data_IF_461464863558
#
_entry.id   IF_461464863558
#
_cell.length_a   1.000
_cell.length_b   1.000
_cell.length_c   1.000
_cell.angle_alpha   90.00
_cell.angle_beta   90.00
_cell.angle_gamma   90.00
#
_symmetry.space_group_name_H-M   'P 1'
#
loop_
_entity.id
_entity.type
_entity.pdbx_description
1 polymer ?
#
# COMPACT_ATOMS: atom_id res chain seq x y z
N UNK A 1 8.35 -7.68 -19.85
CA UNK A 1 8.74 -6.98 -18.86
C UNK A 1 8.17 -5.50 -18.53
N UNK A 2 7.88 -5.39 -17.45
CA UNK A 2 7.99 -4.09 -17.22
C UNK A 2 8.86 -3.20 -17.31
N UNK A 3 8.39 -1.90 -17.41
CA UNK A 3 9.60 -0.77 -16.94
C UNK A 3 9.78 -0.49 -15.68
N UNK A 4 10.97 -0.56 -14.99
CA UNK A 4 11.47 -0.59 -13.71
C UNK A 4 11.83 0.78 -13.43
N UNK A 5 11.58 1.45 -12.78
CA UNK A 5 12.14 3.10 -12.66
C UNK A 5 12.25 3.14 -11.14
N UNK A 6 13.60 4.00 -10.58
CA UNK A 6 14.39 4.11 -9.33
C UNK A 6 12.85 5.79 -9.40
N UNK A 7 12.25 5.63 -7.71
CA UNK A 7 11.84 6.97 -7.58
C UNK A 7 12.70 7.84 -7.23
N UNK A 8 14.26 7.79 -6.59
CA UNK A 8 14.90 8.46 -6.60
C UNK A 8 15.50 9.19 -7.29
N UNK A 9 15.70 8.38 -9.18
CA UNK A 9 15.68 9.25 -10.65
C UNK A 9 14.83 9.47 -11.66
N UNK A 10 13.63 9.56 -10.88
CA UNK A 10 12.23 10.07 -11.12
C UNK A 10 11.94 11.43 -11.27
N UNK A 11 11.47 12.46 -11.90
CA UNK A 11 10.79 13.51 -11.94
C UNK A 11 9.91 13.53 -12.80
N UNK A 12 8.61 13.01 -11.86
CA UNK A 12 7.48 13.34 -12.08
C UNK A 12 6.68 14.32 -13.02
N UNK A 13 5.87 14.06 -14.02
CA UNK A 13 5.49 15.46 -14.22
C UNK A 13 4.02 15.22 -14.40
N UNK A 14 2.91 16.76 -14.83
CA UNK A 14 1.85 16.61 -14.37
C UNK A 14 1.07 15.87 -15.14
N UNK A 15 1.09 15.36 -15.81
CA UNK A 15 0.31 14.41 -16.93
C UNK A 15 -0.01 13.16 -16.32
N UNK A 16 1.59 12.83 -14.89
CA UNK A 16 1.51 11.48 -14.85
C UNK A 16 0.34 10.91 -13.55
N UNK A 17 -0.07 9.70 -13.95
CA UNK A 17 -1.38 9.26 -13.30
C UNK A 17 -0.21 7.75 -12.54
N UNK A 18 -0.49 7.87 -11.32
CA UNK A 18 0.53 6.62 -10.16
C UNK A 18 -0.79 5.97 -9.38
N UNK A 19 -0.72 4.89 -9.47
CA UNK A 19 -1.64 3.79 -8.53
C UNK A 19 -0.48 3.48 -7.56
N UNK A 20 -0.85 3.72 -5.94
CA UNK A 20 0.33 3.40 -4.97
C UNK A 20 -0.28 2.36 -4.27
N UNK A 21 0.57 1.30 -4.30
CA UNK A 21 0.44 0.21 -3.54
C UNK A 21 0.50 0.78 -1.68
N UNK A 22 -0.69 -0.50 -1.34
CA UNK A 22 -1.07 -0.33 0.03
C UNK A 22 -0.01 0.24 1.01
N UNK A 23 1.52 -0.89 0.92
CA UNK A 23 2.46 -1.15 1.75
C UNK A 23 3.02 0.34 1.58
N UNK A 24 3.08 1.23 0.25
CA UNK A 24 3.43 2.71 0.31
C UNK A 24 2.63 3.66 1.11
N UNK A 25 1.23 3.45 1.17
CA UNK A 25 0.62 4.38 1.94
C UNK A 25 0.51 3.94 3.59
N UNK A 26 0.91 3.08 4.28
CA UNK A 26 1.15 2.72 5.12
C UNK A 26 2.47 3.26 5.73
N UNK A 27 3.52 3.22 5.20
CA UNK A 27 4.69 3.84 5.69
C UNK A 27 4.80 5.47 5.64
N UNK A 28 3.77 6.20 4.33
CA UNK A 28 3.72 7.32 4.48
C UNK A 28 2.83 8.13 5.61
N UNK A 29 1.98 7.24 5.70
CA UNK A 29 0.45 7.62 6.85
C UNK A 29 0.73 7.66 7.74
N UNK A 30 0.89 6.23 8.31
CA UNK A 30 0.95 5.54 9.80
C UNK A 30 2.36 5.79 10.23
N UNK A 31 3.47 5.00 9.56
CA UNK A 31 4.71 5.33 10.04
C UNK A 31 4.92 6.56 10.24
N UNK A 32 4.70 7.91 9.79
CA UNK A 32 5.32 8.52 9.44
C UNK A 32 5.34 9.44 10.96
N UNK A 33 4.49 9.11 11.66
CA UNK A 33 4.46 9.88 13.01
C UNK A 33 4.63 8.87 14.31
N UNK A 34 5.36 7.42 13.94
CA UNK A 34 5.52 6.56 15.29
C UNK A 34 7.11 5.66 15.01
N UNK A 35 7.84 5.41 16.15
CA UNK A 35 8.46 4.90 16.13
C UNK A 35 8.33 3.34 16.25
N UNK A 36 8.28 2.57 14.98
CA UNK A 36 7.92 0.98 15.43
C UNK A 36 9.38 0.16 15.60
N UNK A 37 9.54 -0.29 16.45
CA UNK A 37 10.36 -1.18 17.17
C UNK A 37 9.94 -2.74 16.79
N UNK A 38 8.79 -3.05 16.27
CA UNK A 38 8.88 -4.69 16.45
C UNK A 38 9.46 -5.18 15.17
N UNK A 39 9.41 -6.67 15.05
CA UNK A 39 10.15 -7.27 13.78
C UNK A 39 10.13 -6.89 12.66
N UNK A 40 9.00 -6.27 12.38
CA UNK A 40 8.21 -6.10 11.47
C UNK A 40 8.35 -4.53 10.82
N UNK A 41 9.54 -3.96 11.50
CA UNK A 41 9.59 -2.19 11.52
C UNK A 41 10.48 -2.24 10.26
N UNK A 42 9.47 -1.01 9.41
CA UNK A 42 9.26 -0.84 8.09
C UNK A 42 11.56 -0.09 7.80
N UNK A 43 11.86 -0.50 6.77
CA UNK A 43 13.26 -0.52 6.74
C UNK A 43 13.53 1.09 6.65
N UNK A 44 14.50 1.87 6.43
CA UNK A 44 14.78 3.32 6.95
C UNK A 44 14.65 3.73 5.49
N UNK A 45 14.70 2.70 4.10
CA UNK A 45 14.83 3.29 2.94
C UNK A 45 13.46 3.28 2.08
N UNK A 46 12.46 3.01 3.10
CA UNK A 46 10.95 2.90 3.08
C UNK A 46 10.60 3.97 3.83
N UNK A 47 10.83 3.81 4.82
CA UNK A 47 10.27 5.51 5.48
C UNK A 47 10.35 7.00 4.79
N UNK A 48 11.77 6.77 3.68
CA UNK A 48 12.17 8.19 3.53
C UNK A 48 12.06 8.38 2.26
N UNK A 49 11.99 7.04 1.07
CA UNK A 49 12.47 7.20 -0.26
C UNK A 49 10.90 7.37 -0.56
N UNK A 50 9.92 6.59 -0.41
CA UNK A 50 8.37 6.40 -0.64
C UNK A 50 8.04 7.96 -0.40
N UNK A 51 8.15 7.90 0.85
CA UNK A 51 7.67 9.43 1.65
C UNK A 51 8.23 10.79 0.44
N UNK A 52 9.42 10.84 0.40
CA UNK A 52 9.88 11.85 -0.29
C UNK A 52 9.59 11.63 -2.11
N UNK A 53 8.89 10.69 -2.64
CA UNK A 53 8.66 10.74 -3.90
C UNK A 53 6.96 11.11 -3.98
N UNK A 54 6.02 10.61 -2.93
CA UNK A 54 5.12 11.13 -2.62
C UNK A 54 4.97 12.32 -2.59
N UNK A 55 5.68 13.26 -2.19
CA UNK A 55 5.74 14.75 -2.04
C UNK A 55 6.33 15.08 -3.58
N UNK A 56 6.79 14.62 -4.23
CA UNK A 56 7.22 14.80 -5.17
C UNK A 56 6.03 14.58 -6.87
N UNK A 57 5.43 13.90 -6.84
CA UNK A 57 4.44 13.87 -7.13
C UNK A 57 3.32 15.01 -7.56
N UNK A 58 3.32 15.03 -5.63
CA UNK A 58 2.32 16.02 -5.30
C UNK A 58 2.53 17.52 -6.03
N UNK A 59 3.64 17.88 -5.70
CA UNK A 59 4.37 19.18 -5.85
C UNK A 59 4.47 19.61 -7.80
N UNK A 60 4.25 18.06 -8.22
CA UNK A 60 4.42 18.39 -9.73
C UNK A 60 3.15 18.64 -10.20
N UNK A 61 2.32 18.00 -10.16
CA UNK A 61 0.61 18.38 -9.82
C UNK A 61 0.21 16.86 -10.49
N UNK A 62 1.18 16.03 -10.71
CA UNK A 62 0.09 14.28 -11.01
C UNK A 62 -0.52 13.98 -9.98
N UNK A 63 -1.17 12.84 -10.49
CA UNK A 63 -1.88 12.61 -9.82
C UNK A 63 -1.80 11.14 -8.98
N UNK A 64 -2.21 11.15 -7.81
CA UNK A 64 -2.72 9.95 -7.10
C UNK A 64 -3.37 8.80 -7.16
N UNK A 65 -3.45 7.40 -6.74
CA UNK A 65 -4.70 6.92 -6.93
C UNK A 65 -4.67 5.87 -6.24
N UNK A 66 -5.60 5.35 -5.26
CA UNK A 66 -5.81 4.79 -4.69
C UNK A 66 -7.35 3.77 -4.75
N UNK A 67 -7.86 2.38 -4.15
CA UNK A 67 -8.97 1.92 -4.42
C UNK A 67 -9.48 1.41 -3.10
N UNK A 68 -10.85 1.49 -2.74
CA UNK A 68 -11.18 0.97 -1.16
C UNK A 68 -10.74 -0.82 -0.72
N UNK A 69 -10.12 -1.55 -1.71
CA UNK A 69 -8.94 -2.48 -1.34
C UNK A 69 -8.14 -1.88 -0.55
N UNK A 70 -7.58 -0.79 -0.91
CA UNK A 70 -6.49 -0.05 0.18
C UNK A 70 -6.65 -0.10 1.28
N UNK A 71 -7.85 0.28 1.65
CA UNK A 71 -8.63 0.56 2.99
C UNK A 71 -8.41 -0.92 4.09
N UNK A 72 -9.29 -1.74 3.51
CA UNK A 72 -8.98 -3.21 4.07
C UNK A 72 -7.78 -3.86 4.24
N UNK A 73 -6.86 -3.95 3.61
CA UNK A 73 -5.57 -4.09 4.17
C UNK A 73 -4.54 -3.24 4.49
N UNK A 74 -4.89 -1.74 4.64
CA UNK A 74 -4.54 -1.12 5.66
C UNK A 74 -4.75 -1.04 7.10
N UNK A 75 -5.89 -1.08 6.90
CA UNK A 75 -6.89 -1.87 8.09
C UNK A 75 -6.62 -2.81 9.14
N UNK A 76 -5.74 -3.90 8.05
CA UNK A 76 -5.29 -5.11 8.52
C UNK A 76 -3.84 -5.25 8.92
N UNK A 77 -2.98 -3.92 8.62
CA UNK A 77 -1.91 -4.14 8.71
C UNK A 77 -1.42 -3.07 9.94
N UNK A 78 -2.47 -2.18 9.52
CA UNK A 78 -2.62 -1.53 11.24
C UNK A 78 -2.36 -1.89 12.45
N UNK A 79 -3.72 -3.05 12.43
CA UNK A 79 -4.30 -3.77 13.74
C UNK A 79 -3.03 -4.55 14.13
N UNK A 80 -2.42 -5.41 12.79
CA UNK A 80 -1.32 -6.29 13.28
C UNK A 80 -0.12 -5.60 13.46
N UNK A 81 0.16 -4.39 13.00
CA UNK A 81 1.27 -3.65 13.84
C UNK A 81 1.06 -2.81 15.69
N UNK A 82 -0.28 -2.72 15.50
CA UNK A 82 -0.70 -2.04 16.89
C UNK A 82 -0.54 -3.49 18.18
N UNK A 83 -1.31 -4.58 17.29
CA UNK A 83 -1.19 -6.05 18.07
C UNK A 83 0.21 -6.08 18.71
N UNK A 84 1.40 -6.02 17.60
CA UNK A 84 2.64 -6.54 17.79
C UNK A 84 2.96 -5.86 18.71
N UNK A 85 3.19 -4.54 18.59
CA UNK A 85 3.71 -3.18 19.45
C UNK A 85 2.85 -3.57 21.08
N UNK A 86 1.29 -4.27 21.34
CA UNK A 86 0.78 -4.66 22.66
C UNK A 86 1.56 -5.69 23.41
N UNK A 87 2.12 -6.63 22.38
CA UNK A 87 2.08 -7.86 22.61
C UNK A 87 4.13 -7.46 23.23
N UNK A 88 4.56 -6.27 22.75
CA UNK A 88 5.97 -5.81 23.09
C UNK A 88 5.88 -5.10 23.95
N UNK A 89 4.98 -4.69 24.75
CA UNK A 89 4.98 -3.20 25.68
C UNK A 89 3.55 -4.17 26.73
N UNK A 90 3.36 -5.67 26.75
CA UNK A 90 2.86 -6.69 27.88
C UNK A 90 3.29 -8.15 27.59
N UNK A 91 4.65 -8.11 27.66
CA UNK A 91 5.09 -9.27 27.76
C UNK A 91 5.14 -10.90 28.01
N UNK A 92 4.02 -10.35 29.33
CA UNK A 92 3.26 -11.08 30.15
C UNK A 92 1.48 -12.12 29.49
N UNK A 93 1.43 -11.32 28.71
CA UNK A 93 0.18 -11.23 28.01
C UNK A 93 0.31 -12.22 26.97
N UNK A 94 -0.56 -13.47 27.31
CA UNK A 94 -0.82 -14.44 26.55
C UNK A 94 -2.51 -14.39 25.38
N UNK A 95 -2.06 -13.28 24.53
CA UNK A 95 -3.47 -13.23 23.80
C UNK A 95 -3.27 -12.97 22.49
N UNK A 96 -4.30 -13.61 21.63
CA UNK A 96 -4.67 -13.45 20.37
C UNK A 96 -4.71 -12.47 19.93
N UNK A 97 -4.66 -12.22 18.36
CA UNK A 97 -5.78 -11.00 17.85
C UNK A 97 -6.96 -11.02 17.91
N UNK A 98 -8.38 -12.21 18.29
CA UNK A 98 -9.31 -12.11 18.17
C UNK A 98 -9.68 -11.48 19.63
N UNK A 99 -8.74 -11.86 20.47
CA UNK A 99 -8.66 -11.28 21.69
C UNK A 99 -8.65 -9.68 21.69
N UNK A 100 -7.32 -9.46 21.36
CA UNK A 100 -6.95 -7.71 20.90
C UNK A 100 -7.72 -7.37 20.65
N UNK A 101 -8.88 -7.44 19.64
CA UNK A 101 -9.66 -6.52 18.92
C UNK A 101 -10.58 -6.30 20.37
N UNK A 102 -11.26 -7.46 21.09
CA UNK A 102 -11.90 -7.06 21.99
C UNK A 102 -11.58 -6.10 23.36
N UNK A 103 -10.40 -5.77 23.70
CA UNK A 103 -10.17 -5.06 24.47
C UNK A 103 -10.76 -3.44 23.75
N UNK A 104 -11.18 -2.85 24.42
CA UNK A 104 -12.22 -2.15 23.61
C UNK A 104 -11.09 -0.53 23.82
N UNK A 105 -10.19 -0.01 24.63
CA UNK A 105 -9.42 0.84 24.47
C UNK A 105 -8.33 0.59 23.41
N UNK A 106 -7.74 -0.59 23.04
CA UNK A 106 -6.79 -0.87 22.42
C UNK A 106 -7.93 -1.19 20.74
N UNK A 107 -8.85 -1.25 20.69
CA UNK A 107 -9.79 -1.09 19.89
C UNK A 107 -9.83 0.22 19.00
N UNK A 108 -10.58 1.24 19.99
CA UNK A 108 -10.57 2.78 19.86
C UNK A 108 -9.45 3.05 19.24
N UNK A 109 -8.22 2.45 19.34
CA UNK A 109 -6.58 3.50 19.65
C UNK A 109 -6.38 2.94 17.52
N UNK A 110 -6.81 1.66 17.57
CA UNK A 110 -6.42 0.97 16.45
C UNK A 110 -7.38 1.94 15.54
N UNK A 111 -8.63 1.80 15.48
CA UNK A 111 -9.69 3.00 14.30
C UNK A 111 -9.32 4.15 14.88
N UNK A 112 -9.00 4.74 15.50
CA UNK A 112 -8.39 5.76 15.43
C UNK A 112 -6.81 6.43 14.24
N UNK A 113 -6.36 5.36 14.19
CA UNK A 113 -5.11 5.24 13.21
C UNK A 113 -5.77 4.92 12.18
N UNK A 114 -6.45 4.08 11.88
CA UNK A 114 -7.05 3.55 10.71
C UNK A 114 -7.67 5.27 10.30
N UNK A 115 -8.13 5.74 10.64
CA UNK A 115 -9.29 6.81 10.29
C UNK A 115 -8.56 7.63 9.86
N UNK A 116 -7.51 8.17 10.66
CA UNK A 116 -6.57 9.17 10.50
C UNK A 116 -5.27 8.88 8.94
N UNK A 117 -5.14 7.40 9.04
CA UNK A 117 -4.29 7.30 7.11
C UNK A 117 -5.32 7.34 6.80
N UNK A 118 -6.35 7.01 6.71
CA UNK A 118 -7.37 6.91 5.30
C UNK A 118 -8.08 8.37 5.41
N UNK A 119 -7.77 9.46 5.93
CA UNK A 119 -8.17 10.72 6.00
C UNK A 119 -7.36 11.32 4.99
N UNK A 120 -6.12 10.96 5.46
CA UNK A 120 -4.79 11.38 4.33
C UNK A 120 -4.74 11.09 3.20
N UNK A 121 -5.00 9.66 2.67
CA UNK A 121 -5.04 8.80 1.70
C UNK A 121 -6.13 9.92 0.81
N UNK A 122 -7.35 9.79 1.14
CA UNK A 122 -8.69 10.55 0.56
C UNK A 122 -8.20 12.16 0.45
N UNK A 123 -7.72 13.08 1.26
CA UNK A 123 -7.25 14.25 0.64
C UNK A 123 -6.44 14.32 -0.46
N UNK A 124 -5.27 12.88 -0.30
CA UNK A 124 -3.95 13.25 -1.44
C UNK A 124 -3.98 12.30 -2.87
N UNK A 125 -5.68 11.30 -2.76
CA UNK A 125 -5.41 10.90 -4.34
C UNK A 125 -7.32 10.80 -4.35
N UNK A 126 -7.27 10.35 -5.70
CA UNK A 126 -8.30 10.12 -5.81
C UNK A 126 -8.80 8.42 -6.04
N UNK A 127 -9.86 7.95 -5.08
CA UNK A 127 -10.64 6.92 -5.31
C UNK A 127 -11.16 6.12 -6.12
N UNK A 128 -10.44 5.05 -6.38
CA UNK A 128 -11.08 4.43 -7.85
C UNK A 128 -12.32 3.38 -7.48
N UNK A 129 -13.17 3.69 -8.25
CA UNK A 129 -14.66 2.33 -7.65
C UNK A 129 -14.11 0.79 -8.85
N UNK A 130 -14.36 0.20 -7.11
CA UNK A 130 -14.13 -1.38 -7.80
C UNK A 130 -15.82 -1.91 -8.04
N UNK A 131 -15.29 -2.58 -9.01
CA UNK A 131 -16.73 -3.08 -9.69
C UNK A 131 -16.26 -4.88 -9.76
N UNK A 132 -16.47 -5.49 -8.29
CA UNK A 132 -16.23 -6.91 -8.37
C UNK A 132 -17.30 -7.55 -9.16
N UNK A 133 -17.66 -7.70 -10.47
CA UNK A 133 -18.70 -8.49 -10.96
C UNK A 133 -17.93 -9.64 -11.12
N UNK A 134 -19.05 -10.68 -11.38
CA UNK A 134 -18.33 -12.08 -12.05
C UNK A 134 -17.68 -12.36 -13.09
N UNK A 135 -18.44 -11.22 -14.59
CA UNK A 135 -17.76 -11.05 -15.34
C UNK A 135 -16.12 -10.56 -15.35
N UNK A 136 -15.51 -10.08 -14.02
CA UNK A 136 -14.33 -9.89 -13.94
C UNK A 136 -13.65 -11.10 -13.46
N UNK A 137 -13.90 -12.23 -12.78
CA UNK A 137 -13.03 -13.22 -12.16
C UNK A 137 -12.00 -13.63 -13.56
N UNK A 138 -12.74 -14.19 -14.66
CA UNK A 138 -11.64 -14.98 -15.79
C UNK A 138 -10.14 -13.49 -16.03
N UNK A 139 -10.28 -12.31 -16.13
CA UNK A 139 -8.97 -11.40 -15.99
C UNK A 139 -8.35 -11.50 -14.79
N UNK A 140 -8.89 -11.72 -13.86
CA UNK A 140 -8.31 -11.73 -12.12
C UNK A 140 -7.42 -13.38 -12.04
N UNK A 141 -8.23 -13.92 -12.63
CA UNK A 141 -7.79 -15.48 -12.54
C UNK A 141 -6.54 -15.47 -13.39
N UNK A 142 -6.28 -14.78 -14.92
CA UNK A 142 -5.50 -15.07 -15.59
C UNK A 142 -4.17 -14.58 -15.07
N UNK A 143 -4.24 -13.35 -14.37
CA UNK A 143 -3.22 -12.57 -13.76
C UNK A 143 -2.73 -13.45 -12.64
N UNK A 144 -3.33 -14.03 -12.24
CA UNK A 144 -2.93 -14.75 -10.75
C UNK A 144 -2.38 -16.05 -11.48
N UNK A 145 -2.96 -16.64 -12.61
CA UNK A 145 -2.42 -18.50 -13.39
C UNK A 145 -1.12 -17.58 -13.81
N UNK A 146 -0.81 -16.54 -14.60
CA UNK A 146 0.39 -16.37 -15.47
C UNK A 146 1.50 -14.99 -14.83
N UNK A 147 1.04 -14.92 -13.49
CA UNK A 147 2.21 -14.01 -12.60
C UNK A 147 2.60 -14.81 -11.25
N UNK A 148 3.29 -14.40 -10.25
CA UNK A 148 3.64 -13.81 -8.98
C UNK A 148 2.71 -13.39 -8.11
N UNK A 149 1.94 -12.61 -8.40
CA UNK A 149 1.04 -11.43 -7.96
C UNK A 149 0.00 -12.44 -6.81
N UNK A 150 -0.43 -11.85 -5.68
CA UNK A 150 -1.36 -12.28 -4.82
C UNK A 150 -2.37 -11.89 -5.56
N UNK A 151 -3.71 -12.05 -4.81
CA UNK A 151 -5.32 -11.94 -5.35
C UNK A 151 -5.33 -10.27 -5.01
N UNK A 152 -4.70 -9.47 -3.90
CA UNK A 152 -4.90 -8.16 -4.21
C UNK A 152 -4.50 -7.33 -5.31
N UNK A 153 -2.90 -7.66 -5.41
CA UNK A 153 -1.94 -7.28 -6.37
C UNK A 153 -3.11 -7.15 -8.18
N UNK A 154 -3.29 -8.43 -8.04
CA UNK A 154 -4.15 -8.86 -9.16
C UNK A 154 -5.30 -7.91 -9.81
N UNK A 155 -5.62 -8.06 -8.67
CA UNK A 155 -7.26 -6.83 -8.57
C UNK A 155 -6.64 -5.39 -8.54
N UNK A 156 -5.17 -5.05 -7.84
CA UNK A 156 -4.93 -3.54 -8.46
C UNK A 156 -4.30 -3.45 -9.88
N UNK A 157 -3.84 -4.74 -10.32
CA UNK A 157 -3.58 -4.18 -11.71
C UNK A 157 -4.62 -4.29 -12.31
N UNK A 158 -5.59 -5.04 -12.39
CA UNK A 158 -7.30 -5.08 -13.13
C UNK A 158 -7.68 -4.06 -12.81
N UNK A 159 -8.11 -3.19 -12.07
CA UNK A 159 -8.53 -2.12 -12.05
C UNK A 159 -7.70 -1.12 -12.63
N UNK A 160 -5.98 -0.99 -12.52
CA UNK A 160 -5.37 -0.18 -13.13
C UNK A 160 -5.38 -0.09 -15.15
N UNK A 161 -5.67 -1.33 -15.46
CA UNK A 161 -6.01 -1.80 -16.43
C UNK A 161 -7.21 -0.99 -17.10
N UNK A 162 -8.20 -1.11 -16.91
CA UNK A 162 -9.59 -0.85 -16.89
C UNK A 162 -9.42 1.03 -16.72
N UNK A 163 -9.01 1.22 -16.25
CA UNK A 163 -8.82 2.86 -15.89
C UNK A 163 -7.60 3.71 -16.83
N UNK A 164 -6.75 2.92 -17.51
CA UNK A 164 -6.14 3.36 -18.34
C UNK A 164 -4.88 4.09 -17.41
N UNK A 165 -4.78 3.60 -16.14
CA UNK A 165 -3.16 3.55 -15.86
C UNK A 165 -2.35 2.84 -15.48
N UNK A 166 -1.34 3.19 -15.60
CA UNK A 166 0.29 2.44 -16.71
C UNK A 166 1.18 2.71 -15.28
N UNK A 167 1.64 3.27 -14.18
CA UNK A 167 2.34 3.19 -13.24
C UNK A 167 1.67 3.02 -11.88
N UNK A 168 2.16 2.20 -11.03
CA UNK A 168 2.34 1.99 -9.92
C UNK A 168 3.42 2.25 -8.82
N UNK A 169 3.42 2.49 -7.93
CA UNK A 169 4.30 3.16 -6.92
C UNK A 169 4.45 1.56 -5.86
N UNK A 170 5.06 1.17 -5.67
CA UNK A 170 5.38 -0.34 -4.98
C UNK A 170 6.89 -0.59 -4.34
N UNK A 171 7.05 -1.30 -3.03
CA UNK A 171 8.30 -1.87 -3.24
C UNK A 171 8.42 -3.60 -3.29
N UNK A 172 6.54 -4.03 -3.70
CA UNK A 172 6.64 -5.71 -3.99
C UNK A 172 6.92 -6.00 -4.99
N UNK A 173 8.18 -6.85 -5.17
CA UNK A 173 8.67 -7.98 -6.20
C UNK A 173 8.11 -8.70 -7.12
N UNK A 174 7.17 -8.75 -6.38
CA UNK A 174 5.41 -9.57 -7.14
C UNK A 174 5.32 -9.00 -8.26
N UNK A 175 5.36 -7.39 -8.53
CA UNK A 175 5.12 -6.84 -9.70
C UNK A 175 5.61 -6.53 -10.83
N UNK A 176 6.83 -7.04 -11.01
CA UNK A 176 8.24 -7.53 -11.79
C UNK A 176 7.78 -8.58 -12.52
N UNK A 177 6.05 -9.82 -12.41
CA UNK A 177 5.99 -10.93 -12.91
C UNK A 177 5.03 -10.25 -14.24
N UNK A 178 4.18 -8.97 -14.07
CA UNK A 178 3.11 -8.96 -14.92
C UNK A 178 4.00 -7.04 -15.96
N UNK A 179 3.53 -7.22 -17.10
CA UNK A 179 3.72 -6.15 -17.91
C UNK A 179 2.82 -5.71 -17.84
N UNK A 180 1.73 -5.69 -17.00
CA UNK A 180 -0.03 -4.05 -16.93
C UNK A 180 0.74 -2.99 -16.68
N UNK A 181 2.12 -2.70 -15.83
CA UNK A 181 2.25 -1.02 -15.22
C UNK A 181 3.81 -1.24 -14.96
N UNK A 182 4.47 -0.14 -15.46
CA UNK A 182 5.60 0.74 -14.85
C UNK A 182 5.42 0.66 -13.47
N UNK A 183 6.70 -0.06 -13.42
CA UNK A 183 7.01 -0.02 -11.57
C UNK A 183 7.77 1.31 -11.49
N UNK A 184 7.59 1.55 -10.38
CA UNK A 184 8.15 3.10 -9.33
C UNK A 184 8.82 2.35 -8.49
N UNK A 185 9.96 2.17 -7.73
CA UNK A 185 10.57 1.57 -6.61
C UNK A 185 11.81 2.36 -6.03
N UNK A 186 11.67 2.03 -4.81
CA UNK A 186 13.00 2.21 -3.99
C UNK A 186 14.17 0.66 -4.08
N UNK A 187 13.39 -0.39 -3.83
CA UNK A 187 13.79 -1.59 -3.78
C UNK A 187 14.57 -1.70 -4.58
N UNK A 188 16.19 -1.83 -4.40
CA UNK A 188 17.55 -2.25 -4.88
C UNK A 188 17.60 -3.49 -5.31
N UNK A 189 16.57 -4.81 -4.55
CA UNK A 189 16.62 -5.96 -5.34
C UNK A 189 15.49 -5.84 -6.73
N UNK A 190 14.89 -5.08 -7.08
CA UNK A 190 14.26 -4.44 -8.27
C UNK A 190 15.28 -4.17 -9.32
N UNK A 191 15.30 -3.06 -9.00
CA UNK A 191 16.58 -1.76 -9.50
C UNK A 191 17.72 -2.74 -9.88
#
# INVERSE_FOLDING_TARGET
MPTIHSVQRTTPVHQDRYFVDTNVWFWFTYCASKEISTDRSPKRYQLEKYPEFIEKVLDSGAKLYHCPLVYTELANIIEKTEFDIYCENNPAATINRKEFRSLESEREKVMSEINLAWRTINDLSTCLDINLREDRVPSIHELLSTTTLDSYDALYLGLMQQEGIEKIITDDNDFVSSTVADIYTANNRIL
#
